data_IF_847674875538
#
_entry.id   IF_847674875538
#
_cell.length_a   1.000
_cell.length_b   1.000
_cell.length_c   1.000
_cell.angle_alpha   90.00
_cell.angle_beta   90.00
_cell.angle_gamma   90.00
#
_symmetry.space_group_name_H-M   'P 1'
#
loop_
_entity.id
_entity.type
_entity.pdbx_description
1 polymer ?
#
# COMPACT_ATOMS: atom_id res chain seq x y z
N UNK A 1 -20.70 -13.84 -4.32
CA UNK A 1 -19.58 -13.27 -3.87
C UNK A 1 -19.37 -11.67 -2.94
N UNK A 2 -19.98 -12.37 -1.59
CA UNK A 2 -19.93 -10.83 -0.86
C UNK A 2 -18.71 -9.95 -0.64
N UNK A 3 -18.59 -9.14 -1.65
CA UNK A 3 -18.15 -7.77 -2.02
C UNK A 3 -17.00 -7.49 -1.19
N UNK A 4 -17.10 -7.92 0.27
CA UNK A 4 -16.67 -7.13 1.23
C UNK A 4 -15.10 -8.56 2.16
N UNK A 5 -15.12 -9.53 1.62
CA UNK A 5 -14.56 -10.50 2.13
C UNK A 5 -13.45 -11.44 0.77
N UNK A 6 -12.45 -11.63 0.92
CA UNK A 6 -11.79 -12.59 -0.04
C UNK A 6 -11.97 -13.80 0.57
N UNK A 7 -12.90 -14.69 -0.37
CA UNK A 7 -12.60 -16.29 0.08
C UNK A 7 -11.48 -16.27 -0.06
N UNK A 8 -11.48 -17.85 0.86
CA UNK A 8 -10.20 -17.47 2.49
C UNK A 8 -9.11 -18.74 1.23
N UNK A 9 -9.15 -19.02 -0.15
CA UNK A 9 -8.51 -19.53 -1.05
C UNK A 9 -7.03 -17.87 -1.04
N UNK A 10 -5.81 -18.90 -0.97
CA UNK A 10 -4.71 -18.57 -0.73
C UNK A 10 -4.66 -18.21 -2.16
N UNK A 11 -3.56 -16.80 -3.06
CA UNK A 11 -3.35 -16.38 -4.32
C UNK A 11 -1.68 -17.63 -3.99
N UNK A 12 -1.32 -17.57 -5.42
CA UNK A 12 -1.01 -17.98 -5.68
C UNK A 12 0.28 -16.80 -6.07
N UNK A 13 0.53 -15.47 -5.55
CA UNK A 13 1.15 -14.63 -6.16
C UNK A 13 2.41 -14.92 -4.79
N UNK A 14 3.05 -13.99 -5.00
CA UNK A 14 4.43 -14.10 -4.21
C UNK A 14 5.20 -12.36 -4.46
N UNK A 15 5.62 -11.86 -3.36
CA UNK A 15 6.37 -10.55 -3.36
C UNK A 15 8.09 -10.94 -4.06
N UNK A 16 8.00 -9.98 -5.44
CA UNK A 16 9.32 -10.20 -6.01
C UNK A 16 10.08 -9.19 -5.06
N UNK A 17 11.73 -9.75 -5.27
CA UNK A 17 13.01 -9.01 -4.17
C UNK A 17 12.79 -7.85 -4.63
N UNK A 18 12.10 -7.11 -5.90
CA UNK A 18 12.18 -5.67 -6.24
C UNK A 18 11.45 -5.23 -5.12
N UNK A 19 10.42 -5.94 -4.78
CA UNK A 19 8.69 -5.25 -3.52
C UNK A 19 9.71 -5.67 -2.33
N UNK A 20 10.40 -6.66 -1.95
CA UNK A 20 11.07 -6.77 -0.70
C UNK A 20 12.18 -5.92 -0.21
N UNK A 21 12.80 -5.41 -1.59
CA UNK A 21 13.71 -4.13 -1.24
C UNK A 21 13.52 -2.59 -1.34
N UNK A 22 12.33 -2.52 -1.64
CA UNK A 22 11.56 -1.27 -1.70
C UNK A 22 10.90 -1.56 -0.16
N UNK A 23 10.46 -2.53 0.91
CA UNK A 23 10.21 -1.93 1.96
C UNK A 23 11.34 -1.88 2.58
N UNK A 24 12.71 -2.12 2.69
CA UNK A 24 13.58 -1.59 3.49
C UNK A 24 13.65 -0.19 4.15
N UNK A 25 13.21 -0.62 5.25
CA UNK A 25 12.94 0.59 6.16
C UNK A 25 11.80 1.04 6.72
N UNK A 26 10.74 0.25 6.26
CA UNK A 26 9.21 0.14 6.32
C UNK A 26 9.48 -0.72 7.85
N UNK A 27 7.87 -0.07 8.55
CA UNK A 27 8.02 -0.85 9.73
C UNK A 27 7.28 -2.37 10.08
N UNK A 28 7.69 -2.75 10.67
CA UNK A 28 7.48 -4.33 10.63
C UNK A 28 6.11 -5.26 10.71
N UNK A 29 5.07 -4.40 11.33
CA UNK A 29 3.52 -4.43 11.01
C UNK A 29 3.14 -4.22 9.46
N UNK A 30 3.55 -3.72 8.88
CA UNK A 30 3.02 -3.17 7.39
C UNK A 30 3.41 -3.90 6.98
N UNK A 31 5.07 -4.60 7.04
CA UNK A 31 5.82 -5.66 5.86
C UNK A 31 4.59 -7.11 6.59
N UNK A 32 4.45 -7.51 7.15
CA UNK A 32 3.43 -8.59 7.70
C UNK A 32 2.31 -8.17 7.13
N UNK A 33 1.55 -7.20 7.28
CA UNK A 33 0.18 -6.88 6.30
C UNK A 33 0.45 -6.89 4.74
N UNK A 34 1.54 -6.12 4.36
CA UNK A 34 1.90 -6.68 2.72
C UNK A 34 2.28 -8.12 2.58
N UNK A 35 2.69 -8.58 3.09
CA UNK A 35 3.11 -9.93 3.19
C UNK A 35 2.06 -11.29 3.27
N UNK A 36 0.80 -10.69 4.06
CA UNK A 36 -0.24 -11.35 4.18
C UNK A 36 -1.11 -10.94 2.93
N UNK A 37 -1.42 -9.79 2.90
CA UNK A 37 -1.85 -9.36 1.16
C UNK A 37 -1.89 -10.39 0.31
N UNK A 38 -0.63 -10.10 0.28
CA UNK A 38 0.01 -10.71 -1.37
C UNK A 38 -0.71 -12.44 -1.50
N UNK A 39 -0.91 -12.94 -0.07
CA UNK A 39 -1.66 -14.17 -0.30
C UNK A 39 -2.98 -14.26 -0.38
N UNK A 40 -3.67 -13.29 -0.10
CA UNK A 40 -4.97 -12.79 0.05
C UNK A 40 -6.09 -12.39 -1.40
N UNK A 41 -4.39 -11.78 -2.13
CA UNK A 41 -4.89 -10.68 -3.46
C UNK A 41 -5.50 -11.63 -4.42
N UNK A 42 -6.92 -10.93 -5.01
CA UNK A 42 -7.57 -11.58 -6.43
C UNK A 42 -6.19 -11.10 -7.38
N UNK A 43 -5.51 -9.95 -7.56
CA UNK A 43 -4.65 -10.03 -8.51
C UNK A 43 -3.60 -9.46 -8.22
N UNK A 44 -2.45 -10.06 -8.74
CA UNK A 44 -1.11 -9.70 -8.42
C UNK A 44 -0.23 -8.23 -7.85
N UNK A 45 0.33 -7.86 -7.07
CA UNK A 45 0.64 -6.28 -7.07
C UNK A 45 2.30 -6.48 -6.38
N UNK A 46 2.73 -5.31 -6.87
CA UNK A 46 4.03 -4.99 -6.51
C UNK A 46 4.29 -3.77 -5.49
N UNK A 47 5.25 -3.57 -4.95
CA UNK A 47 5.64 -2.72 -4.30
C UNK A 47 6.29 -1.53 -4.80
N UNK A 48 5.97 -0.49 -4.81
CA UNK A 48 6.63 0.63 -5.69
C UNK A 48 7.19 1.33 -4.52
N UNK A 49 7.29 1.73 -3.41
CA UNK A 49 7.52 2.89 -2.87
C UNK A 49 7.23 2.28 -1.36
N UNK A 50 8.27 2.32 -0.34
CA UNK A 50 8.13 2.51 1.54
C UNK A 50 8.99 3.40 1.69
N UNK A 51 9.82 3.16 2.42
CA UNK A 51 10.48 4.16 3.03
C UNK A 51 11.26 5.69 1.88
N UNK A 52 11.10 6.92 2.63
CA UNK A 52 11.27 7.92 1.67
C UNK A 52 12.24 9.17 2.54
N UNK A 53 12.74 9.52 1.76
CA UNK A 53 13.96 10.54 1.86
C UNK A 53 12.92 12.24 2.56
N UNK A 54 13.41 13.33 3.07
CA UNK A 54 12.69 14.63 2.37
C UNK A 54 12.57 15.33 1.20
N UNK A 55 13.96 14.54 0.74
CA UNK A 55 14.39 15.00 -0.63
C UNK A 55 13.37 14.11 -1.91
N UNK A 56 13.62 12.79 -1.42
CA UNK A 56 12.60 12.77 -2.67
C UNK A 56 11.15 12.90 -2.37
N UNK A 57 10.63 12.85 -1.23
CA UNK A 57 8.90 13.44 -1.03
C UNK A 57 9.12 14.92 -1.89
N UNK A 58 10.01 16.00 -1.26
CA UNK A 58 10.34 17.12 -1.90
C UNK A 58 9.92 16.63 -3.71
N UNK A 59 11.01 16.09 -4.11
CA UNK A 59 10.85 15.78 -5.84
C UNK A 59 9.89 15.06 -5.95
N UNK A 60 8.68 14.77 -5.29
CA UNK A 60 7.64 14.55 -5.61
C UNK A 60 6.38 15.61 -5.46
N UNK A 61 6.81 16.58 -4.50
CA UNK A 61 5.93 18.01 -3.97
C UNK A 61 6.16 18.91 -5.41
N UNK A 62 7.43 19.12 -5.67
CA UNK A 62 7.30 19.92 -7.19
C UNK A 62 7.13 19.68 -8.48
N UNK A 63 6.68 18.36 -8.18
CA UNK A 63 6.14 17.60 -9.72
C UNK A 63 4.27 17.95 -9.09
N UNK A 64 3.78 18.37 -8.14
CA UNK A 64 2.44 17.84 -7.86
C UNK A 64 1.87 17.15 -7.83
N UNK A 65 2.65 15.73 -7.27
CA UNK A 65 2.25 14.42 -7.32
C UNK A 65 2.12 13.90 -5.63
N UNK A 66 2.10 15.51 -5.23
CA UNK A 66 1.83 15.36 -3.71
C UNK A 66 1.90 16.97 -2.92
N UNK A 67 0.92 16.37 -2.01
CA UNK A 67 0.58 17.93 -1.04
C UNK A 67 1.83 18.35 0.10
N UNK A 68 2.60 17.57 0.19
CA UNK A 68 3.46 16.97 1.30
C UNK A 68 4.74 17.17 0.79
N UNK A 69 5.30 18.48 1.25
CA UNK A 69 6.77 19.00 0.83
C UNK A 69 8.16 18.47 1.23
N UNK A 70 7.68 17.13 2.50
CA UNK A 70 9.05 16.68 3.12
C UNK A 70 9.49 17.13 4.13
N UNK A 71 9.64 18.53 4.31
CA UNK A 71 9.94 19.02 4.83
C UNK A 71 8.90 19.69 6.22
N UNK A 72 8.18 20.85 5.85
CA UNK A 72 7.51 21.26 6.87
C UNK A 72 6.36 20.98 6.89
N UNK A 73 5.63 19.60 5.94
CA UNK A 73 5.05 18.72 5.80
C UNK A 73 4.98 17.24 5.71
N UNK A 74 5.44 16.96 6.60
CA UNK A 74 6.40 15.20 6.55
C UNK A 74 4.95 14.34 5.92
N UNK A 75 5.47 13.20 4.99
CA UNK A 75 4.02 11.76 4.68
C UNK A 75 4.66 10.78 5.47
N UNK A 76 3.86 10.01 5.83
CA UNK A 76 4.11 8.58 6.65
C UNK A 76 4.78 7.80 6.06
N UNK A 77 5.38 8.11 4.61
CA UNK A 77 6.37 7.11 3.72
C UNK A 77 7.91 7.90 4.80
N UNK A 78 7.93 8.63 5.23
CA UNK A 78 9.09 9.28 5.61
C UNK A 78 9.63 8.70 7.30
N UNK A 79 8.63 8.45 8.06
CA UNK A 79 8.66 7.52 9.08
C UNK A 79 9.01 6.24 9.04
N UNK A 80 8.25 5.51 7.41
CA UNK A 80 8.47 4.36 7.30
C UNK A 80 7.47 3.70 7.67
N UNK A 81 6.00 4.15 7.64
CA UNK A 81 5.03 4.33 7.72
C UNK A 81 3.69 3.57 6.77
N UNK A 82 4.34 3.81 5.81
CA UNK A 82 3.45 3.89 4.52
C UNK A 82 4.40 2.98 3.35
N UNK A 83 3.29 2.17 2.56
CA UNK A 83 3.74 2.10 0.67
C UNK A 83 3.15 2.16 0.06
N UNK A 84 3.15 2.60 -1.08
CA UNK A 84 2.70 2.41 -2.31
C UNK A 84 2.69 0.96 -2.92
N UNK A 85 1.81 0.59 -3.56
CA UNK A 85 1.37 -0.72 -4.49
C UNK A 85 1.42 -0.55 -6.14
N UNK A 86 1.71 -1.49 -6.97
CA UNK A 86 0.93 -1.12 -8.59
C UNK A 86 0.11 -2.83 -8.55
N UNK A 87 -0.97 -2.45 -9.23
CA UNK A 87 -1.16 -4.05 -9.89
C UNK A 87 -1.38 -4.08 -10.52
N UNK A 88 -1.19 -5.66 -11.08
CA UNK A 88 -1.21 -6.04 -12.71
C UNK A 88 -2.65 -6.78 -12.75
N UNK A 89 -3.17 -6.35 -14.24
CA UNK A 89 -4.32 -6.77 -14.82
C UNK A 89 -4.25 -8.60 -15.08
N UNK A 90 -5.16 -9.11 -15.40
CA UNK A 90 -5.26 -11.11 -15.83
C UNK A 90 -4.45 -11.53 -16.73
N UNK A 91 -3.53 -10.15 -17.71
CA UNK A 91 -2.53 -10.52 -18.17
C UNK A 91 -1.24 -9.75 -18.29
N UNK A 92 -0.56 -10.13 -16.43
CA UNK A 92 -0.02 -9.43 -15.97
C UNK A 92 0.53 -8.28 -16.34
N UNK A 93 -0.30 -7.43 -16.91
CA UNK A 93 0.47 -6.04 -17.02
C UNK A 93 0.06 -4.85 -16.41
N UNK A 94 0.51 -3.83 -15.63
CA UNK A 94 0.97 -3.13 -15.13
C UNK A 94 -0.83 -1.88 -15.35
N UNK A 95 -1.84 -1.98 -14.44
CA UNK A 95 -2.49 -1.00 -14.58
C UNK A 95 -2.81 0.20 -13.43
N UNK A 96 -3.44 0.64 -13.55
CA UNK A 96 -3.81 2.25 -12.74
C UNK A 96 -5.28 2.18 -12.87
N UNK A 97 -5.92 0.87 -13.44
CA UNK A 97 -7.73 1.22 -13.18
C UNK A 97 -7.76 0.80 -11.32
N UNK A 98 -8.69 1.85 -11.16
CA UNK A 98 -9.34 2.23 -9.34
C UNK A 98 -9.93 0.69 -9.18
N UNK A 99 -10.60 0.64 -9.88
CA UNK A 99 -11.34 -0.94 -9.21
C UNK A 99 -10.39 -2.13 -9.04
N UNK A 100 -9.31 -2.01 -9.59
CA UNK A 100 -8.11 -3.47 -9.50
C UNK A 100 -7.95 -2.86 -8.15
N UNK A 101 -7.29 -1.77 -7.35
CA UNK A 101 -6.79 -1.16 -6.49
C UNK A 101 -8.12 -1.43 -5.45
N UNK A 102 -9.02 -1.16 -5.60
CA UNK A 102 -9.83 -1.96 -4.50
C UNK A 102 -10.18 -2.83 -3.70
N UNK A 103 -10.02 -3.62 -4.87
CA UNK A 103 -9.96 -5.29 -4.97
C UNK A 103 -9.04 -5.74 -4.25
N UNK A 104 -7.74 -5.17 -4.53
CA UNK A 104 -6.75 -5.86 -3.92
C UNK A 104 -6.45 -4.79 -2.42
N UNK A 105 -6.89 -3.43 -2.41
CA UNK A 105 -7.33 -2.99 -1.35
C UNK A 105 -8.09 -4.05 0.00
N UNK A 106 -8.82 -5.12 -0.47
CA UNK A 106 -9.76 -5.71 0.81
C UNK A 106 -8.61 -7.08 1.20
N UNK A 107 -8.06 -7.36 0.64
CA UNK A 107 -7.00 -8.23 1.06
C UNK A 107 -5.98 -7.12 1.99
N UNK A 108 -5.78 -6.31 1.40
CA UNK A 108 -4.87 -5.48 2.52
C UNK A 108 -5.45 -5.31 3.67
N UNK A 109 -7.06 -4.53 3.83
CA UNK A 109 -8.14 -4.64 5.05
C UNK A 109 -8.24 -5.89 5.71
N UNK A 110 -8.32 -6.99 5.16
CA UNK A 110 -8.31 -8.15 5.67
C UNK A 110 -7.25 -9.09 6.42
N UNK A 111 -5.74 -8.86 5.66
CA UNK A 111 -4.53 -8.64 5.98
C UNK A 111 -4.72 -8.31 7.87
N UNK A 112 -4.89 -7.15 7.57
CA UNK A 112 -5.08 -6.28 8.61
C UNK A 112 -5.57 -6.25 9.92
N UNK A 113 -6.64 -6.85 9.89
CA UNK A 113 -7.54 -7.09 10.27
C UNK A 113 -7.23 -8.41 11.16
N UNK A 114 -6.96 -9.29 10.07
CA UNK A 114 -5.95 -11.22 10.82
C UNK A 114 -5.21 -10.99 11.73
N UNK A 115 -4.41 -10.04 11.27
CA UNK A 115 -3.17 -9.84 12.09
C UNK A 115 -2.87 -8.44 13.46
N UNK A 116 -4.18 -7.99 13.26
CA UNK A 116 -4.65 -7.20 14.52
C UNK A 116 -3.66 -5.43 14.29
N UNK A 117 -3.37 -5.28 13.04
CA UNK A 117 -2.85 -4.38 12.70
C UNK A 117 -3.06 -3.53 11.89
N UNK A 118 -3.88 -2.24 12.51
CA UNK A 118 -4.90 -1.20 12.00
C UNK A 118 -4.45 -0.04 10.75
N UNK A 119 -4.89 -0.55 9.35
CA UNK A 119 -4.03 0.33 8.36
C UNK A 119 -5.22 1.07 8.03
N UNK A 120 -4.48 2.20 7.25
CA UNK A 120 -5.89 3.03 6.06
C UNK A 120 -4.83 3.04 4.58
N UNK A 121 -6.18 2.82 3.95
CA UNK A 121 -6.24 2.76 2.54
C UNK A 121 -6.07 4.29 1.81
N UNK A 122 -5.27 5.04 1.24
CA UNK A 122 -5.57 6.38 0.42
C UNK A 122 -7.11 6.30 -0.15
N UNK A 123 -7.05 5.24 -1.22
CA UNK A 123 -8.55 5.17 -1.39
C UNK A 123 -10.14 5.26 -1.17
N UNK A 124 -9.89 5.47 0.58
CA UNK A 124 -10.96 5.31 1.54
C UNK A 124 -10.85 6.89 1.99
N UNK A 125 -10.53 7.58 1.31
CA UNK A 125 -9.89 9.36 1.61
C UNK A 125 -10.97 9.96 1.17
N UNK A 126 -11.80 11.31 1.57
CA UNK A 126 -12.78 11.74 1.10
C UNK A 126 -12.67 12.88 -0.05
N UNK A 127 -10.96 13.16 -0.04
CA UNK A 127 -10.92 13.57 -1.13
C UNK A 127 -9.47 12.91 -1.51
N UNK A 128 -9.12 13.41 -2.90
CA UNK A 128 -7.56 12.95 -2.98
C UNK A 128 -7.38 11.44 -2.99
N UNK A 129 -8.07 10.60 -3.38
CA UNK A 129 -7.99 9.15 -3.03
C UNK A 129 -6.72 9.03 -4.11
N UNK A 130 -6.53 7.86 -3.21
CA UNK A 130 -5.19 7.43 -3.69
C UNK A 130 -4.85 5.96 -3.39
N UNK A 131 -5.00 5.44 -4.68
CA UNK A 131 -5.21 3.96 -4.83
C UNK A 131 -3.73 3.01 -4.25
N UNK A 132 -2.93 3.60 -5.13
CA UNK A 132 -1.02 2.94 -4.25
C UNK A 132 -1.30 3.04 -2.86
N UNK A 133 -1.67 4.33 -2.17
CA UNK A 133 -1.79 4.31 -0.90
C UNK A 133 -2.36 3.28 0.29
N UNK A 134 -0.79 2.53 1.08
CA UNK A 134 -1.60 1.89 2.70
C UNK A 134 -0.78 2.52 3.34
N UNK A 135 -1.37 3.12 4.72
CA UNK A 135 -0.62 3.66 5.93
C UNK A 135 -1.13 2.94 7.06
N UNK A 136 -0.14 2.50 8.14
CA UNK A 136 -0.26 2.58 9.28
C UNK A 136 -1.11 3.48 9.92
N UNK A 137 -2.36 3.09 10.87
CA UNK A 137 -3.19 4.49 11.46
C UNK A 137 -2.23 4.93 12.20
N UNK A 138 -2.38 6.18 11.79
CA UNK A 138 -2.39 7.54 13.19
C UNK A 138 -2.88 7.19 14.62
N UNK A 139 -3.25 6.63 14.83
CA UNK A 139 -3.91 6.77 15.97
C UNK A 139 -3.48 5.95 16.70
N UNK A 140 -2.84 4.81 16.09
CA UNK A 140 -1.75 3.78 16.96
C UNK A 140 -0.29 3.94 16.63
N UNK A 141 0.03 4.39 15.41
CA UNK A 141 1.37 4.36 15.37
C UNK A 141 1.76 6.13 14.59
N UNK A 142 2.13 6.62 15.88
CA UNK A 142 2.48 8.11 15.95
C UNK A 142 3.78 8.34 15.02
#
# INVERSE_FOLDING_TARGET
MNKKTVDKALSQFALSARSESRMIGVHGDLKRVVRRAIELTPFDFGITSGKRTAEEQNALFKKGASQLDGYSKKSRHQSGHAIDFVVYDENSKVTWGFSYYEQVSWAFKQAAKELNVPIVWGGDWVSFKDGPHVELDKRVYA
#
